data_IF_386321214045
#
_entry.id   IF_386321214045
#
_cell.length_a   1.000
_cell.length_b   1.000
_cell.length_c   1.000
_cell.angle_alpha   90.00
_cell.angle_beta   90.00
_cell.angle_gamma   90.00
#
_symmetry.space_group_name_H-M   'P 1'
#
loop_
_entity.id
_entity.type
_entity.pdbx_description
1 polymer ?
#
# COMPACT_ATOMS: atom_id res chain seq x y z
N UNK A 1 -27.47 15.01 4.68
CA UNK A 1 -25.92 14.69 4.56
C UNK A 1 -26.56 13.29 4.85
N UNK A 2 -25.52 12.61 4.04
CA UNK A 2 -25.24 11.16 3.77
C UNK A 2 -24.60 10.72 4.79
N UNK A 3 -25.09 9.50 5.34
CA UNK A 3 -24.69 8.59 6.54
C UNK A 3 -22.57 8.35 6.21
N UNK A 4 -22.31 8.49 5.00
CA UNK A 4 -21.19 8.42 4.65
C UNK A 4 -20.39 9.91 4.68
N UNK A 5 -20.88 10.72 4.56
CA UNK A 5 -20.61 12.02 4.86
C UNK A 5 -20.32 12.14 6.61
N UNK A 6 -21.07 12.05 7.31
CA UNK A 6 -21.29 12.14 8.47
C UNK A 6 -20.03 11.39 9.27
N UNK A 7 -19.51 10.50 8.74
CA UNK A 7 -18.82 9.29 9.60
C UNK A 7 -16.94 10.08 9.53
N UNK A 8 -16.88 10.65 7.80
CA UNK A 8 -16.08 11.18 7.67
C UNK A 8 -15.59 12.14 8.31
N UNK A 9 -17.10 13.35 8.57
CA UNK A 9 -16.77 14.31 9.55
C UNK A 9 -16.68 14.21 10.88
N UNK A 10 -16.94 12.95 11.50
CA UNK A 10 -16.97 12.65 12.84
C UNK A 10 -15.64 11.63 13.06
N UNK A 11 -15.04 11.12 12.04
CA UNK A 11 -13.73 11.12 12.04
C UNK A 11 -12.23 12.27 11.65
N UNK A 12 -12.34 13.16 10.74
CA UNK A 12 -11.97 14.03 10.93
C UNK A 12 -12.12 15.55 12.24
N UNK A 13 -12.97 15.17 12.83
CA UNK A 13 -13.28 15.97 14.27
C UNK A 13 -12.26 15.39 15.01
N UNK A 14 -11.82 14.15 14.76
CA UNK A 14 -10.61 13.59 16.05
C UNK A 14 -9.30 12.97 15.57
N UNK A 15 -9.29 12.88 14.02
CA UNK A 15 -7.88 12.89 13.29
C UNK A 15 -8.51 13.27 12.01
N UNK A 16 -7.23 14.61 11.69
CA UNK A 16 -7.78 15.07 10.50
C UNK A 16 -7.17 14.30 9.26
N UNK A 17 -8.37 13.55 8.60
CA UNK A 17 -7.36 12.57 7.62
C UNK A 17 -7.80 12.83 6.22
N UNK A 18 -9.04 14.16 6.08
CA UNK A 18 -8.89 14.68 4.85
C UNK A 18 -7.84 15.49 4.85
N UNK A 19 -7.40 16.36 5.94
CA UNK A 19 -6.09 17.50 5.49
C UNK A 19 -5.12 16.45 5.70
N UNK A 20 -4.48 15.48 6.07
CA UNK A 20 -3.47 14.70 5.95
C UNK A 20 -3.38 13.99 4.82
N UNK A 21 -4.52 13.51 3.77
CA UNK A 21 -4.10 12.80 2.71
C UNK A 21 -4.71 14.32 1.71
N UNK A 22 -4.81 15.69 1.73
CA UNK A 22 -4.63 16.24 1.07
C UNK A 22 -3.26 16.56 0.86
N UNK A 23 -2.57 16.71 1.95
CA UNK A 23 -1.16 17.20 2.24
C UNK A 23 -0.06 16.14 1.79
N UNK A 24 -0.26 14.86 1.59
CA UNK A 24 0.51 14.06 1.07
C UNK A 24 0.34 13.44 -0.25
N UNK A 25 -0.85 13.38 -0.25
CA UNK A 25 -1.12 12.42 -1.73
C UNK A 25 -1.94 13.43 -2.64
N UNK A 26 -2.64 14.41 -2.60
CA UNK A 26 -3.42 15.27 -3.61
C UNK A 26 -2.78 16.86 -4.29
N UNK A 27 -2.43 17.38 -2.84
CA UNK A 27 -1.28 18.66 -2.98
C UNK A 27 0.14 18.27 -3.33
N UNK A 28 0.43 17.32 -3.39
CA UNK A 28 1.97 17.35 -3.36
C UNK A 28 2.36 17.73 -4.53
N UNK A 29 3.11 18.66 -5.00
CA UNK A 29 3.48 19.58 -6.24
C UNK A 29 4.51 18.83 -7.11
N UNK A 30 3.76 18.17 -7.79
CA UNK A 30 4.90 16.89 -8.71
C UNK A 30 6.11 17.54 -9.96
N UNK A 31 7.07 17.74 -9.41
CA UNK A 31 7.47 18.69 -10.82
C UNK A 31 7.22 18.02 -12.45
N UNK A 32 7.23 19.12 -13.15
CA UNK A 32 7.03 18.73 -14.58
C UNK A 32 7.94 18.31 -15.35
N UNK A 33 9.14 17.74 -14.89
CA UNK A 33 10.23 17.49 -15.59
C UNK A 33 10.30 16.29 -14.93
N UNK A 34 9.86 15.38 -15.62
CA UNK A 34 10.11 13.75 -14.90
C UNK A 34 10.76 13.04 -16.16
N UNK A 35 11.93 12.51 -16.08
CA UNK A 35 12.42 11.49 -16.83
C UNK A 35 11.85 10.61 -16.71
N UNK A 36 11.64 9.18 -17.48
CA UNK A 36 11.46 7.76 -17.14
C UNK A 36 11.47 6.87 -16.31
N UNK A 37 13.16 7.36 -15.05
CA UNK A 37 13.56 6.69 -14.45
C UNK A 37 12.31 6.82 -13.11
N UNK A 38 11.67 7.94 -13.17
CA UNK A 38 10.89 7.97 -11.60
C UNK A 38 9.94 6.72 -11.63
N UNK A 39 9.59 6.34 -12.70
CA UNK A 39 8.30 5.33 -12.81
C UNK A 39 8.91 3.88 -12.18
N UNK A 40 10.02 4.01 -11.95
CA UNK A 40 10.66 2.62 -11.39
C UNK A 40 10.51 2.86 -9.92
N UNK A 41 10.28 4.17 -9.08
CA UNK A 41 10.19 4.26 -8.06
C UNK A 41 8.42 3.35 -7.51
N UNK A 42 7.59 4.32 -8.65
CA UNK A 42 5.86 3.61 -8.62
C UNK A 42 6.14 2.41 -8.44
N UNK A 43 7.13 1.72 -9.54
CA UNK A 43 6.86 0.42 -10.34
C UNK A 43 7.58 -0.42 -8.99
N UNK A 44 8.72 -0.20 -8.26
CA UNK A 44 8.94 -0.98 -6.91
C UNK A 44 8.33 -1.09 -5.85
N UNK A 45 7.31 -0.28 -5.59
CA UNK A 45 6.27 -0.13 -4.78
C UNK A 45 5.11 -1.27 -5.20
N UNK A 46 4.71 -0.72 -6.93
CA UNK A 46 3.81 -2.02 -7.14
C UNK A 46 4.20 -3.61 -6.52
N UNK A 47 5.92 -3.92 -6.86
CA UNK A 47 6.07 -5.34 -7.04
C UNK A 47 6.24 -5.31 -5.30
N UNK A 48 6.83 -4.72 -4.53
CA UNK A 48 6.68 -4.82 -3.16
C UNK A 48 5.11 -5.07 -2.39
N UNK A 49 4.24 -4.69 -3.18
CA UNK A 49 2.47 -5.01 -2.25
C UNK A 49 2.12 -6.42 -3.01
N UNK A 50 2.52 -6.83 -4.36
CA UNK A 50 2.38 -7.72 -4.61
C UNK A 50 3.45 -9.14 -4.14
N UNK A 51 4.48 -8.47 -3.62
CA UNK A 51 5.29 -9.53 -2.81
C UNK A 51 4.98 -10.19 -1.59
N UNK A 52 4.23 -9.05 -0.76
CA UNK A 52 3.62 -9.33 0.53
C UNK A 52 2.47 -9.79 0.33
N UNK A 53 1.07 -9.56 -0.46
CA UNK A 53 0.56 -10.28 -0.82
C UNK A 53 0.37 -11.74 -1.19
N UNK A 54 1.49 -11.96 -2.40
CA UNK A 54 1.95 -13.43 -3.01
C UNK A 54 2.88 -14.36 -1.31
N UNK A 55 3.37 -13.25 -0.71
CA UNK A 55 3.87 -14.24 0.37
C UNK A 55 3.19 -14.57 1.37
N UNK A 56 2.39 -14.01 2.01
CA UNK A 56 1.16 -13.53 2.62
C UNK A 56 0.76 -14.83 2.68
N UNK A 57 0.14 -15.43 1.10
CA UNK A 57 -0.40 -16.44 0.36
C UNK A 57 0.17 -17.81 0.79
N UNK A 58 1.81 -17.73 0.36
CA UNK A 58 2.75 -18.57 0.52
C UNK A 58 3.21 -18.96 1.49
N UNK A 59 3.10 -18.35 2.86
CA UNK A 59 3.24 -18.90 3.78
C UNK A 59 2.41 -19.65 4.77
N UNK A 60 0.71 -19.10 4.27
CA UNK A 60 -0.07 -20.19 4.47
C UNK A 60 -0.09 -21.54 3.77
N UNK A 61 0.54 -21.69 2.96
CA UNK A 61 0.92 -23.05 2.37
C UNK A 61 2.26 -23.83 2.57
N UNK A 62 3.21 -22.93 2.69
CA UNK A 62 4.43 -23.60 3.10
C UNK A 62 4.75 -24.24 4.37
N UNK A 63 5.59 -25.28 4.25
CA UNK A 63 5.71 -25.65 5.31
C UNK A 63 7.35 -25.72 5.70
N UNK A 64 8.04 -25.21 6.78
CA UNK A 64 8.95 -24.78 6.35
C UNK A 64 9.53 -26.28 7.30
N UNK A 65 10.20 -26.89 6.46
CA UNK A 65 10.82 -28.39 7.03
C UNK A 65 11.86 -28.60 6.07
N UNK A 66 13.23 -28.89 6.25
CA UNK A 66 14.39 -29.44 6.01
C UNK A 66 13.91 -30.87 5.74
N UNK A 67 13.08 -31.56 6.74
CA UNK A 67 13.16 -32.89 5.98
C UNK A 67 11.85 -33.77 5.08
N UNK A 68 10.90 -32.23 4.85
CA UNK A 68 10.13 -32.46 3.90
C UNK A 68 10.42 -32.69 2.80
N UNK A 69 11.65 -32.61 1.85
CA UNK A 69 12.43 -32.50 0.82
C UNK A 69 13.17 -33.88 0.78
N UNK A 70 13.25 -34.75 2.01
CA UNK A 70 14.40 -35.61 2.13
C UNK A 70 14.20 -37.00 1.73
N UNK A 71 13.13 -36.99 1.32
CA UNK A 71 12.16 -38.42 1.25
C UNK A 71 11.93 -38.96 -0.30
N UNK A 72 12.70 -38.44 -1.02
CA UNK A 72 13.25 -38.36 -2.78
C UNK A 72 14.15 -38.42 -2.71
#
# INVERSE_FOLDING_TARGET
MSKAQALLDWVDARFPLTSTYKAHLSEYYAPKNFNFWYFFGSLALLVLVIQIVTGIFLVMHYKPDASLNAAG
#
